data_IF_776284388636
#
_entry.id   IF_776284388636
#
_cell.length_a   1.000
_cell.length_b   1.000
_cell.length_c   1.000
_cell.angle_alpha   90.00
_cell.angle_beta   90.00
_cell.angle_gamma   90.00
#
_symmetry.space_group_name_H-M   'P 1'
#
loop_
_entity.id
_entity.type
_entity.pdbx_description
1 polymer ?
#
# COMPACT_ATOMS: atom_id res chain seq x y z
N UNK A 1 -3.43 -20.53 -13.16
CA UNK A 1 -2.55 -19.66 -13.45
C UNK A 1 -2.16 -18.31 -12.03
N UNK A 2 -0.83 -18.26 -12.59
CA UNK A 2 -0.16 -17.75 -11.01
C UNK A 2 -0.90 -16.89 -10.79
N UNK A 3 -1.44 -16.59 -9.65
CA UNK A 3 -2.10 -15.66 -8.87
C UNK A 3 -0.69 -14.45 -8.45
N UNK A 4 -0.69 -13.30 -9.22
CA UNK A 4 0.25 -12.54 -8.56
C UNK A 4 -0.26 -11.62 -7.97
N UNK A 5 0.12 -10.86 -7.32
CA UNK A 5 -0.75 -10.21 -5.99
C UNK A 5 -0.72 -8.62 -6.23
N UNK A 6 0.06 -8.29 -7.59
CA UNK A 6 -0.97 -6.91 -8.38
C UNK A 6 -2.32 -6.86 -8.44
N UNK A 7 -2.55 -7.87 -8.99
CA UNK A 7 -4.28 -8.76 -9.17
C UNK A 7 -5.15 -7.86 -7.98
N UNK A 8 -4.52 -7.94 -7.19
CA UNK A 8 -5.75 -7.64 -5.62
C UNK A 8 -6.50 -6.13 -5.96
N UNK A 9 -7.25 -6.45 -5.27
CA UNK A 9 -7.95 -4.79 -5.54
C UNK A 9 -7.61 -3.77 -4.24
N UNK A 10 -6.89 -4.68 -3.11
CA UNK A 10 -6.02 -3.77 -2.10
C UNK A 10 -5.34 -3.30 -2.70
N UNK A 11 -4.47 -3.86 -3.42
CA UNK A 11 -3.15 -3.20 -3.99
C UNK A 11 -3.16 -2.07 -4.81
N UNK A 12 -4.25 -2.10 -5.81
CA UNK A 12 -4.64 -0.96 -6.57
C UNK A 12 -4.98 0.18 -5.58
N UNK A 13 -6.35 -0.25 -4.76
CA UNK A 13 -6.28 1.10 -3.44
C UNK A 13 -5.45 1.52 -3.18
N UNK A 14 -4.15 0.44 -2.49
CA UNK A 14 -3.42 1.23 -1.43
C UNK A 14 -2.01 2.70 -2.14
N UNK A 15 -1.83 1.89 -3.52
CA UNK A 15 -1.50 2.77 -4.29
C UNK A 15 -2.41 3.99 -4.60
N UNK A 16 -3.08 4.58 -4.77
CA UNK A 16 -4.60 5.29 -5.14
C UNK A 16 -4.39 6.00 -3.71
N UNK A 17 -4.43 5.27 -2.64
CA UNK A 17 -3.94 6.43 -1.53
C UNK A 17 -3.49 6.77 -1.30
N UNK A 18 -2.27 6.39 -1.44
CA UNK A 18 -0.84 6.60 -0.98
C UNK A 18 -0.04 7.98 -1.91
N UNK A 19 -0.98 7.80 -3.28
CA UNK A 19 -0.87 9.37 -4.22
C UNK A 19 -1.84 10.32 -3.75
N UNK A 20 -2.82 10.23 -3.24
CA UNK A 20 -3.74 10.88 -3.16
C UNK A 20 -3.24 11.81 -1.13
N UNK A 21 -2.64 10.94 -0.43
CA UNK A 21 -1.95 11.29 0.56
C UNK A 21 -0.84 12.43 0.21
N UNK A 22 -0.12 11.96 -0.77
CA UNK A 22 1.30 12.54 -1.17
C UNK A 22 0.71 13.95 -1.80
N UNK A 23 -0.17 13.98 -2.73
CA UNK A 23 -0.98 15.18 -2.91
C UNK A 23 -1.22 16.33 -2.00
N UNK A 24 -1.80 15.47 -0.85
CA UNK A 24 -2.66 16.67 0.03
C UNK A 24 -1.52 16.95 1.01
N UNK A 25 -0.46 16.32 1.14
CA UNK A 25 0.95 16.52 1.51
C UNK A 25 1.83 18.08 1.35
N UNK A 26 1.65 17.81 -0.65
CA UNK A 26 1.92 19.68 -1.39
C UNK A 26 1.84 20.30 -0.80
N UNK A 27 0.35 20.32 -0.34
CA UNK A 27 -0.40 21.71 0.37
C UNK A 27 -0.12 22.68 1.02
N UNK A 28 -0.06 24.14 0.43
CA UNK A 28 1.15 25.06 1.15
C UNK A 28 0.68 25.55 2.82
N UNK A 29 -0.07 25.29 3.12
CA UNK A 29 -0.81 25.53 4.40
C UNK A 29 -0.38 24.36 5.07
N UNK A 30 0.46 23.60 5.07
CA UNK A 30 0.75 22.52 5.74
C UNK A 30 2.13 22.24 5.68
N UNK A 31 2.72 23.42 4.80
CA UNK A 31 4.89 23.85 4.11
C UNK A 31 5.51 23.80 5.70
N UNK A 32 4.61 24.70 6.65
CA UNK A 32 5.28 24.50 8.05
C UNK A 32 5.27 23.84 9.28
N UNK A 33 4.03 22.92 8.62
CA UNK A 33 3.83 21.83 10.05
C UNK A 33 4.81 20.30 8.78
N UNK A 34 6.03 20.37 9.48
CA UNK A 34 7.43 19.21 9.20
C UNK A 34 6.90 18.01 9.92
N UNK A 35 6.78 17.59 11.21
CA UNK A 35 6.64 16.85 12.13
C UNK A 35 5.17 16.41 11.62
N UNK A 36 4.01 16.94 11.29
CA UNK A 36 2.90 16.50 10.78
C UNK A 36 2.94 15.93 9.32
N UNK A 37 3.56 16.36 8.37
CA UNK A 37 4.01 15.78 7.26
C UNK A 37 4.72 14.66 7.60
N UNK A 38 5.44 14.59 7.98
CA UNK A 38 6.83 13.40 8.10
C UNK A 38 5.75 12.50 8.99
N UNK A 39 5.21 12.62 9.98
CA UNK A 39 4.37 11.77 10.26
C UNK A 39 3.35 10.63 9.45
N UNK A 40 2.54 11.62 8.55
CA UNK A 40 1.52 11.44 7.99
C UNK A 40 2.21 10.61 6.98
N UNK A 41 3.70 10.78 6.21
CA UNK A 41 4.39 10.12 5.06
C UNK A 41 4.62 8.61 5.63
N UNK A 42 5.13 8.98 6.84
CA UNK A 42 5.65 7.78 7.74
C UNK A 42 4.63 6.62 7.95
N UNK A 43 3.42 7.20 8.16
CA UNK A 43 2.07 5.81 8.68
C UNK A 43 1.16 5.79 7.24
N UNK A 44 1.75 6.62 6.18
CA UNK A 44 1.00 6.20 4.87
C UNK A 44 2.03 4.81 4.37
N UNK A 45 3.49 5.17 4.38
CA UNK A 45 4.79 4.15 3.89
C UNK A 45 4.22 3.40 4.69
N UNK A 46 4.33 3.16 5.46
CA UNK A 46 4.00 1.66 6.96
C UNK A 46 2.60 0.82 6.56
N UNK A 47 1.46 1.68 6.44
CA UNK A 47 0.51 1.09 5.70
C UNK A 47 0.34 0.26 4.23
N UNK A 48 0.83 0.58 3.64
CA UNK A 48 0.99 0.10 2.15
C UNK A 48 2.26 -0.62 2.37
N UNK A 49 2.83 -0.60 3.06
CA UNK A 49 3.70 -1.76 3.09
C UNK A 49 3.88 -3.22 3.73
N UNK A 50 3.15 -2.98 4.81
CA UNK A 50 2.32 -3.95 5.68
C UNK A 50 0.71 -4.38 4.28
N UNK A 51 0.10 -3.90 3.50
CA UNK A 51 -0.56 -4.61 2.57
C UNK A 51 -0.05 -5.58 1.92
N UNK A 52 0.92 -4.37 0.92
CA UNK A 52 1.76 -5.05 0.32
C UNK A 52 2.56 -6.38 0.38
N UNK A 53 3.23 -6.94 1.69
CA UNK A 53 3.12 -7.96 2.66
C UNK A 53 2.13 -9.06 2.49
N UNK A 54 1.01 -8.53 2.97
CA UNK A 54 -0.13 -9.09 2.98
C UNK A 54 -0.56 -9.69 1.75
N UNK A 55 -0.70 -9.10 0.73
CA UNK A 55 -1.21 -9.17 -0.32
C UNK A 55 0.15 -10.44 -1.50
N UNK A 56 1.04 -10.32 -1.23
CA UNK A 56 2.35 -11.02 -1.43
C UNK A 56 2.25 -12.63 -0.48
N UNK A 57 1.84 -12.75 0.44
CA UNK A 57 1.86 -14.06 1.24
C UNK A 57 0.49 -14.69 0.79
N UNK A 58 -0.78 -13.87 0.43
CA UNK A 58 -2.09 -14.65 -0.10
C UNK A 58 -1.58 -15.05 -1.33
N UNK A 59 -0.95 -14.28 -2.28
CA UNK A 59 -0.66 -14.79 -4.02
C UNK A 59 -0.05 -16.33 -3.44
N UNK A 60 1.31 -16.80 -2.50
CA UNK A 60 1.67 -17.54 -2.13
C UNK A 60 1.13 -18.97 -1.53
N UNK A 61 -0.08 -18.50 -0.48
CA UNK A 61 -1.13 -19.07 -0.17
C UNK A 61 -1.79 -20.20 -1.23
N UNK A 62 -2.09 -18.88 -2.37
CA UNK A 62 -3.17 -19.32 -3.86
C UNK A 62 -2.22 -20.29 -4.11
N UNK A 63 -1.22 -19.97 -4.90
CA UNK A 63 -0.79 -20.79 -5.66
C UNK A 63 -0.49 -22.10 -5.25
N UNK A 64 0.10 -22.20 -3.88
CA UNK A 64 0.52 -23.41 -3.10
C UNK A 64 -1.32 -24.53 -2.91
N UNK A 65 -1.97 -23.72 -2.73
CA UNK A 65 -3.35 -24.50 -2.76
C UNK A 65 -3.93 -25.09 -4.03
N UNK A 66 -3.21 -24.23 -5.47
CA UNK A 66 -3.58 -24.15 -6.56
C UNK A 66 -2.80 -25.82 -6.97
N UNK A 67 -1.24 -25.82 -6.81
CA UNK A 67 -0.88 -26.81 -6.75
C UNK A 67 -0.65 -28.00 -5.63
N UNK A 68 -1.54 -28.30 -4.85
CA UNK A 68 -1.69 -29.22 -3.67
C UNK A 68 -3.17 -29.86 -4.13
N UNK A 69 -4.16 -28.72 -4.79
CA UNK A 69 -5.40 -29.70 -5.04
C UNK A 69 -5.66 -30.01 -6.33
#
# INVERSE_FOLDING_TARGET
MTLSFENFPIYKKAISFTVKIFKILENENLQREFSLKDQLKRATLLSITIILQNAQNMAVINNLSDFFG
#
